data_IF_022952035605
#
_entry.id   IF_022952035605
#
_cell.length_a   1.000
_cell.length_b   1.000
_cell.length_c   1.000
_cell.angle_alpha   90.00
_cell.angle_beta   90.00
_cell.angle_gamma   90.00
#
_symmetry.space_group_name_H-M   'P 1'
#
loop_
_entity.id
_entity.type
_entity.pdbx_description
1 polymer ?
#
# COMPACT_ATOMS: atom_id res chain seq x y z
N UNK A 1 -8.49 -18.28 -6.39
CA UNK A 1 -7.50 -17.88 -5.01
C UNK A 1 -6.84 -16.61 -5.11
N UNK A 2 -5.07 -17.26 -5.48
CA UNK A 2 -3.94 -16.42 -5.53
C UNK A 2 -4.95 -14.76 -6.45
N UNK A 3 -5.40 -15.00 -7.78
CA UNK A 3 -5.76 -13.84 -7.87
C UNK A 3 -6.80 -13.44 -7.80
N UNK A 4 -7.70 -13.63 -6.92
CA UNK A 4 -8.59 -13.02 -5.98
C UNK A 4 -8.11 -12.03 -5.64
N UNK A 5 -6.92 -12.77 -4.26
CA UNK A 5 -5.93 -11.54 -3.23
C UNK A 5 -5.68 -10.59 -4.17
N UNK A 6 -4.69 -10.63 -5.33
CA UNK A 6 -3.94 -9.86 -5.79
C UNK A 6 -4.67 -8.40 -6.26
N UNK A 7 -6.08 -8.92 -6.95
CA UNK A 7 -6.89 -7.80 -7.62
C UNK A 7 -7.69 -7.12 -6.44
N UNK A 8 -7.92 -8.08 -5.22
CA UNK A 8 -8.85 -7.16 -3.70
C UNK A 8 -7.53 -6.01 -3.40
N UNK A 9 -6.58 -6.80 -3.56
CA UNK A 9 -5.04 -5.94 -3.21
C UNK A 9 -5.31 -4.67 -3.90
N UNK A 10 -4.85 -5.08 -5.46
CA UNK A 10 -4.56 -3.66 -6.20
C UNK A 10 -5.51 -2.43 -6.10
N UNK A 11 -6.78 -3.23 -6.10
CA UNK A 11 -8.50 -2.54 -5.75
C UNK A 11 -8.09 -1.46 -4.47
N UNK A 12 -7.63 -2.11 -3.57
CA UNK A 12 -7.70 -1.26 -2.17
C UNK A 12 -6.32 -0.38 -2.31
N UNK A 13 -5.31 -0.42 -3.15
CA UNK A 13 -4.30 0.66 -3.72
C UNK A 13 -5.10 1.71 -4.65
N UNK A 14 -5.52 1.06 -5.66
CA UNK A 14 -6.36 1.86 -6.01
C UNK A 14 -7.07 3.14 -5.52
N UNK A 15 -7.84 2.29 -4.76
CA UNK A 15 -8.91 3.64 -4.15
C UNK A 15 -8.13 4.29 -2.97
N UNK A 16 -7.14 3.72 -2.59
CA UNK A 16 -5.94 5.16 -1.64
C UNK A 16 -5.38 6.29 -2.50
N UNK A 17 -5.33 5.45 -4.06
CA UNK A 17 -4.78 6.68 -4.94
C UNK A 17 -5.89 7.70 -5.39
N UNK A 18 -6.48 6.78 -5.44
CA UNK A 18 -7.27 7.85 -6.38
C UNK A 18 -8.70 8.02 -6.17
N UNK A 19 -9.60 7.61 -5.06
CA UNK A 19 -11.08 7.43 -4.58
C UNK A 19 -11.08 7.84 -3.64
N UNK A 20 -9.90 7.93 -2.91
CA UNK A 20 -9.97 8.39 -1.70
C UNK A 20 -10.70 10.29 -1.13
N UNK A 21 -11.24 10.43 -0.86
CA UNK A 21 -10.92 12.07 -0.29
C UNK A 21 -9.94 12.61 0.15
N UNK A 22 -8.84 11.93 0.41
CA UNK A 22 -7.71 12.70 0.65
C UNK A 22 -6.73 10.98 -0.01
N UNK A 23 -6.10 11.24 -1.01
CA UNK A 23 -5.40 10.52 -1.95
C UNK A 23 -3.80 10.23 -0.59
N UNK A 24 -3.51 8.69 -0.11
CA UNK A 24 -2.41 8.55 0.81
C UNK A 24 -1.55 7.56 -0.39
N UNK A 25 -0.56 7.94 0.22
CA UNK A 25 0.32 7.13 -0.39
C UNK A 25 1.02 5.88 0.96
N UNK A 26 0.66 4.50 0.07
CA UNK A 26 0.77 3.59 1.10
C UNK A 26 2.12 2.77 0.91
N UNK A 27 3.08 3.12 1.43
CA UNK A 27 4.94 3.44 0.66
C UNK A 27 5.25 2.13 1.26
N UNK A 28 4.63 1.10 2.23
CA UNK A 28 5.63 0.00 2.93
C UNK A 28 4.72 -1.04 2.17
N UNK A 29 3.75 -1.04 0.70
CA UNK A 29 3.15 -2.18 0.40
C UNK A 29 3.63 -3.46 0.24
N UNK A 30 3.23 -4.44 0.93
CA UNK A 30 3.87 -6.04 0.68
C UNK A 30 3.09 -6.88 1.06
N UNK A 31 3.18 -8.50 0.63
CA UNK A 31 2.30 -8.94 1.17
C UNK A 31 1.98 -10.06 2.49
N UNK A 32 2.93 -9.05 3.48
CA UNK A 32 2.66 -9.04 5.11
C UNK A 32 1.61 -7.69 5.59
N UNK A 33 1.34 -6.96 4.98
CA UNK A 33 0.55 -5.94 4.82
C UNK A 33 -0.87 -6.09 4.19
N UNK A 34 -1.36 -8.06 3.60
CA UNK A 34 -2.27 -7.75 3.42
C UNK A 34 -2.83 -8.87 3.91
N UNK A 35 -4.37 -8.63 4.43
CA UNK A 35 -5.24 -9.94 5.93
C UNK A 35 -5.72 -10.18 4.45
N UNK A 36 -6.12 -11.31 4.93
CA UNK A 36 -7.67 -12.31 4.24
C UNK A 36 -8.26 -12.82 5.76
N UNK A 37 -9.78 -12.16 5.16
CA UNK A 37 -11.06 -12.92 5.80
C UNK A 37 -11.07 -14.58 5.29
N UNK A 38 -12.31 -15.10 5.66
CA UNK A 38 -12.45 -16.20 5.25
C UNK A 38 -12.74 -16.68 4.35
N UNK A 39 -13.21 -15.94 3.47
CA UNK A 39 -13.52 -16.16 1.91
C UNK A 39 -12.18 -15.87 0.86
N UNK A 40 -10.89 -14.74 1.54
CA UNK A 40 -10.10 -14.84 0.72
C UNK A 40 -10.39 -13.48 0.29
N UNK A 41 -10.74 -12.42 0.71
CA UNK A 41 -10.85 -11.11 0.49
C UNK A 41 -9.74 -10.62 0.98
N UNK A 42 -9.00 -9.90 0.46
CA UNK A 42 -7.87 -9.01 0.57
C UNK A 42 -8.46 -7.60 1.19
N UNK A 43 -7.67 -7.18 2.46
CA UNK A 43 -7.77 -6.18 3.18
C UNK A 43 -6.44 -5.50 3.38
N UNK A 44 -6.46 -4.09 2.98
CA UNK A 44 -4.47 -4.19 3.53
C UNK A 44 -4.73 -3.57 5.36
N UNK A 45 -3.84 -3.54 5.58
CA UNK A 45 -3.35 -3.02 7.07
C UNK A 45 -2.17 -2.39 7.75
N UNK A 46 -1.66 -2.25 8.75
CA UNK A 46 -0.42 -1.22 8.80
C UNK A 46 -0.76 0.10 8.10
N UNK A 47 -1.51 1.17 8.68
CA UNK A 47 -1.36 2.45 7.98
C UNK A 47 -0.41 3.54 8.39
N UNK A 48 0.44 2.70 9.55
CA UNK A 48 1.36 3.69 10.28
C UNK A 48 2.71 4.34 9.73
N UNK A 49 2.55 4.06 8.73
CA UNK A 49 3.59 4.62 7.42
C UNK A 49 3.03 5.54 6.40
N UNK A 50 1.66 6.13 6.34
CA UNK A 50 0.72 6.66 5.16
C UNK A 50 0.73 7.83 5.19
N UNK A 51 0.79 8.59 4.47
CA UNK A 51 0.95 9.72 4.42
C UNK A 51 0.41 10.62 2.61
N UNK A 52 -0.45 11.73 3.03
CA UNK A 52 -0.90 12.50 1.71
C UNK A 52 0.12 12.98 0.77
N UNK A 53 -0.58 12.53 -0.90
CA UNK A 53 0.54 12.95 -1.33
C UNK A 53 1.74 14.08 -1.72
N UNK A 54 0.83 15.24 -1.19
CA UNK A 54 1.52 16.14 -1.21
C UNK A 54 2.31 16.23 0.04
N UNK A 55 2.61 15.55 0.88
CA UNK A 55 3.56 15.71 1.62
C UNK A 55 4.98 15.11 1.46
N UNK A 56 6.01 16.36 1.85
CA UNK A 56 6.93 16.10 1.40
C UNK A 56 8.04 15.06 2.50
N UNK A 57 7.91 14.32 2.92
CA UNK A 57 9.21 13.46 3.92
C UNK A 57 9.69 12.49 3.72
N UNK A 58 10.74 12.03 4.82
CA UNK A 58 11.25 10.65 4.31
C UNK A 58 10.75 9.76 4.44
N UNK A 59 10.97 8.87 3.26
CA UNK A 59 10.14 7.49 3.32
C UNK A 59 10.62 6.37 4.16
N UNK A 60 10.28 6.02 4.82
CA UNK A 60 10.70 5.03 5.66
C UNK A 60 9.80 3.22 5.04
N UNK A 61 10.80 2.39 4.37
CA UNK A 61 10.48 1.20 3.23
C UNK A 61 10.91 -0.23 4.35
N UNK A 62 10.11 -0.92 3.60
CA UNK A 62 10.93 -2.53 3.97
C UNK A 62 12.20 -2.26 2.53
N UNK A 63 13.24 -3.23 3.35
CA UNK A 63 14.20 -3.50 1.88
C UNK A 63 13.94 -4.27 1.70
N UNK A 64 13.93 -4.04 0.06
CA UNK A 64 13.81 -5.08 -1.17
C UNK A 64 12.09 -4.74 -1.92
N UNK A 65 11.68 -3.74 -0.91
CA UNK A 65 10.23 -3.05 -1.88
C UNK A 65 10.56 -1.60 -2.28
N UNK A 66 12.00 -1.11 -1.42
CA UNK A 66 11.93 0.51 -2.22
C UNK A 66 11.92 0.90 -3.57
N UNK A 67 11.01 2.09 -4.00
CA UNK A 67 11.31 2.19 -5.28
C UNK A 67 12.95 2.95 -5.51
N UNK A 68 13.34 3.28 -6.41
CA UNK A 68 14.74 3.49 -6.44
C UNK A 68 15.02 4.70 -6.36
N UNK A 69 13.94 5.46 -6.70
CA UNK A 69 13.85 7.19 -6.46
C UNK A 69 13.98 7.18 -4.99
N UNK A 70 13.39 6.68 -4.33
CA UNK A 70 13.35 6.69 -2.35
C UNK A 70 14.61 6.40 -2.09
N UNK A 71 15.81 5.50 -2.84
CA UNK A 71 17.19 5.37 -2.69
C UNK A 71 18.11 6.20 -2.96
N UNK A 72 17.83 6.93 -4.02
CA UNK A 72 18.37 8.30 -4.58
C UNK A 72 18.30 9.72 -3.93
N UNK A 73 17.50 10.11 -2.47
CA UNK A 73 17.44 10.44 -1.49
C UNK A 73 18.09 11.07 -0.52
#
# INVERSE_FOLDING_TARGET
>A
MRMKIAIGAANGLAFLHEEASRPIIFPDFKTSKILLDMDYNAKLWDFGLVREIHVTTKVVVTKGYEAPEYLMS
#
